data_IF_246994347678
#
_entry.id   IF_246994347678
#
_cell.length_a   1.000
_cell.length_b   1.000
_cell.length_c   1.000
_cell.angle_alpha   90.00
_cell.angle_beta   90.00
_cell.angle_gamma   90.00
#
_symmetry.space_group_name_H-M   'P 1'
#
loop_
_entity.id
_entity.type
_entity.pdbx_description
1 polymer ?
#
# COMPACT_ATOMS: atom_id res chain seq x y z
N UNK A 1 -1.56 -2.51 -25.05
CA UNK A 1 -2.40 -2.87 -23.09
C UNK A 1 -1.33 -2.63 -22.54
N UNK A 2 -0.96 -1.98 -21.67
CA UNK A 2 0.20 -2.35 -20.30
C UNK A 2 0.08 -3.31 -19.76
N UNK A 3 1.20 -4.16 -19.11
CA UNK A 3 1.64 -5.37 -18.77
C UNK A 3 1.57 -5.47 -17.43
N UNK A 4 1.07 -4.28 -16.57
CA UNK A 4 0.62 -4.09 -15.17
C UNK A 4 -0.94 -3.16 -15.03
N UNK A 5 -1.52 -3.26 -14.22
CA UNK A 5 -2.70 -2.59 -13.49
C UNK A 5 -2.00 -1.92 -12.55
N UNK A 6 -2.64 -0.44 -12.89
CA UNK A 6 -2.87 0.66 -11.84
C UNK A 6 -3.57 0.36 -10.57
N UNK A 7 -3.49 1.25 -9.51
CA UNK A 7 -3.90 0.57 -8.31
C UNK A 7 -5.78 1.32 -8.88
N UNK A 8 -5.87 2.47 -9.67
CA UNK A 8 -7.34 2.41 -9.98
C UNK A 8 -7.51 1.38 -11.36
N UNK A 9 -6.89 1.12 -11.87
CA UNK A 9 -7.27 -0.33 -13.16
C UNK A 9 -7.58 -1.67 -12.35
N UNK A 10 -6.79 -1.62 -11.18
CA UNK A 10 -6.80 -2.74 -9.92
C UNK A 10 -8.60 -2.32 -9.80
N UNK A 11 -8.90 -1.74 -8.96
CA UNK A 11 -10.16 -1.80 -8.59
C UNK A 11 -11.24 -1.80 -9.38
N UNK A 12 -10.91 -0.93 -10.65
CA UNK A 12 -12.10 -1.01 -11.61
C UNK A 12 -12.21 -3.00 -12.15
N UNK A 13 -10.99 -3.33 -12.51
CA UNK A 13 -11.06 -4.96 -13.07
C UNK A 13 -11.66 -5.96 -11.73
N UNK A 14 -11.25 -5.38 -10.43
CA UNK A 14 -12.15 -6.17 -9.64
C UNK A 14 -13.66 -6.36 -9.57
N UNK A 15 -14.12 -4.65 -9.39
CA UNK A 15 -15.67 -4.42 -9.41
C UNK A 15 -16.37 -5.01 -10.77
N UNK A 16 -15.68 -5.00 -11.76
CA UNK A 16 -16.00 -6.08 -13.25
C UNK A 16 -16.28 -7.57 -12.96
N UNK A 17 -15.27 -7.85 -12.22
CA UNK A 17 -15.28 -9.12 -11.67
C UNK A 17 -16.23 -9.79 -10.65
N UNK A 18 -16.81 -8.61 -9.63
CA UNK A 18 -17.50 -8.94 -8.96
C UNK A 18 -19.21 -8.76 -9.70
N UNK A 19 -18.99 -7.64 -10.48
CA UNK A 19 -20.30 -7.67 -11.57
C UNK A 19 -20.99 -8.72 -12.21
N UNK A 20 -19.51 -9.61 -12.85
CA UNK A 20 -19.78 -10.84 -13.33
C UNK A 20 -20.57 -11.92 -12.31
N UNK A 21 -20.13 -11.74 -11.30
CA UNK A 21 -20.36 -13.28 -10.38
C UNK A 21 -22.04 -12.51 -10.22
N UNK A 22 -22.30 -11.55 -9.38
CA UNK A 22 -23.49 -11.47 -9.38
C UNK A 22 -24.84 -11.44 -10.63
N UNK A 23 -23.99 -11.05 -11.64
CA UNK A 23 -24.64 -11.25 -13.32
C UNK A 23 -25.06 -12.79 -13.34
N UNK A 24 -23.88 -13.68 -13.31
CA UNK A 24 -23.84 -15.12 -13.27
C UNK A 24 -25.42 -15.65 -12.15
N UNK A 25 -25.57 -15.28 -10.63
CA UNK A 25 -26.36 -15.44 -9.69
C UNK A 25 -27.98 -14.78 -10.47
N UNK A 26 -27.76 -13.65 -10.81
CA UNK A 26 -28.98 -13.47 -11.24
C UNK A 26 -29.84 -14.25 -12.84
N UNK A 27 -28.60 -14.24 -13.80
CA UNK A 27 -29.30 -15.35 -14.70
C UNK A 27 -29.69 -16.50 -13.63
N UNK A 28 -28.85 -17.15 -12.82
CA UNK A 28 -29.39 -18.57 -12.20
C UNK A 28 -30.46 -18.37 -11.78
N UNK A 29 -30.60 -17.43 -11.30
CA UNK A 29 -32.14 -16.80 -10.27
C UNK A 29 -33.42 -16.82 -11.44
N UNK A 30 -33.23 -15.81 -12.33
CA UNK A 30 -34.35 -16.13 -13.50
C UNK A 30 -34.57 -17.31 -13.87
N UNK A 31 -33.41 -18.25 -14.29
CA UNK A 31 -33.55 -19.08 -15.16
C UNK A 31 -34.34 -20.01 -14.10
N UNK A 32 -34.85 -20.29 -12.96
CA UNK A 32 -35.22 -20.86 -12.42
C UNK A 32 -37.08 -20.50 -12.05
N UNK A 33 -37.37 -18.99 -12.50
CA UNK A 33 -38.43 -18.59 -12.30
C UNK A 33 -39.34 -18.68 -13.40
N UNK A 34 -40.24 -19.24 -13.05
CA UNK A 34 -41.57 -19.48 -13.61
C UNK A 34 -41.93 -18.61 -14.86
N UNK A 35 -42.24 -16.93 -14.50
CA UNK A 35 -41.95 -15.81 -15.16
C UNK A 35 -41.18 -15.37 -15.64
N UNK A 36 -40.25 -15.74 -16.46
CA UNK A 36 -38.94 -15.22 -16.62
C UNK A 36 -39.10 -15.21 -18.49
N UNK A 37 -39.25 -14.04 -18.99
CA UNK A 37 -39.20 -13.91 -20.50
C UNK A 37 -38.13 -14.44 -21.14
N UNK A 38 -38.06 -15.28 -22.07
CA UNK A 38 -36.54 -15.63 -22.96
C UNK A 38 -35.74 -14.91 -23.24
N UNK A 39 -36.60 -13.88 -23.89
CA UNK A 39 -35.65 -12.45 -24.78
C UNK A 39 -34.72 -11.79 -23.40
N UNK A 40 -35.04 -11.75 -22.55
CA UNK A 40 -34.43 -10.85 -21.21
C UNK A 40 -33.34 -11.85 -20.91
N UNK A 41 -33.52 -13.07 -20.58
CA UNK A 41 -32.54 -14.06 -20.08
C UNK A 41 -31.17 -14.41 -20.97
N UNK A 42 -31.89 -14.30 -22.83
CA UNK A 42 -30.80 -14.61 -23.72
C UNK A 42 -29.89 -12.92 -23.57
N UNK A 43 -30.76 -11.85 -23.18
CA UNK A 43 -30.13 -10.79 -23.25
C UNK A 43 -28.86 -10.57 -22.29
N UNK A 44 -29.16 -11.02 -20.99
CA UNK A 44 -28.40 -11.69 -19.72
C UNK A 44 -27.00 -12.27 -19.89
N UNK A 45 -27.27 -13.27 -20.71
CA UNK A 45 -26.17 -14.13 -20.44
C UNK A 45 -25.30 -13.79 -21.99
N UNK A 46 -25.50 -12.39 -23.01
CA UNK A 46 -25.04 -11.94 -24.14
C UNK A 46 -24.27 -11.47 -23.09
N UNK A 47 -25.19 -10.12 -22.42
CA UNK A 47 -23.99 -9.50 -21.60
C UNK A 47 -22.90 -10.14 -20.75
N UNK A 48 -22.80 -11.26 -19.64
CA UNK A 48 -22.10 -11.93 -19.37
C UNK A 48 -20.91 -12.91 -20.59
N UNK A 49 -21.13 -12.83 -21.06
CA UNK A 49 -20.60 -13.35 -22.56
C UNK A 49 -19.33 -12.13 -22.89
N UNK A 50 -19.84 -10.98 -23.33
CA UNK A 50 -19.14 -9.88 -23.61
C UNK A 50 -18.11 -9.61 -21.99
N UNK A 51 -18.97 -9.14 -20.98
CA UNK A 51 -18.32 -8.75 -19.80
C UNK A 51 -16.91 -9.86 -19.56
N UNK A 52 -17.23 -11.61 -19.56
CA UNK A 52 -16.13 -12.27 -19.58
C UNK A 52 -15.22 -12.19 -20.11
N UNK A 53 -15.33 -11.96 -21.99
CA UNK A 53 -14.00 -11.50 -22.73
C UNK A 53 -13.43 -10.34 -22.93
N UNK A 54 -14.16 -9.09 -22.40
CA UNK A 54 -13.69 -8.09 -21.82
C UNK A 54 -12.91 -8.09 -20.73
N UNK A 55 -12.59 -8.92 -19.83
CA UNK A 55 -12.48 -9.15 -18.56
C UNK A 55 -10.64 -10.41 -19.15
N UNK A 56 -10.75 -11.40 -19.49
CA UNK A 56 -10.10 -12.19 -20.70
C UNK A 56 -8.89 -11.09 -21.31
N UNK A 57 -9.58 -10.40 -21.99
CA UNK A 57 -8.67 -9.74 -22.66
C UNK A 57 -7.60 -8.69 -21.90
N UNK A 58 -8.17 -8.14 -20.99
CA UNK A 58 -7.23 -7.38 -20.36
C UNK A 58 -6.64 -8.29 -19.13
N UNK A 59 -7.05 -9.31 -18.85
CA UNK A 59 -5.83 -10.12 -17.97
C UNK A 59 -4.75 -10.90 -18.78
N UNK A 60 -5.36 -11.17 -20.12
CA UNK A 60 -4.33 -11.86 -21.06
C UNK A 60 -3.38 -10.95 -21.09
N UNK A 61 -3.23 -9.64 -20.88
CA UNK A 61 -2.24 -8.77 -21.48
C UNK A 61 -1.60 -8.54 -20.02
N UNK A 62 -1.57 -9.22 -18.68
CA UNK A 62 -0.64 -8.73 -17.69
C UNK A 62 0.39 -10.24 -18.01
N UNK A 63 1.54 -9.62 -17.49
CA UNK A 63 2.41 -10.25 -17.31
C UNK A 63 2.40 -11.25 -16.52
N UNK A 64 2.76 -12.34 -16.75
CA UNK A 64 2.48 -13.95 -15.57
C UNK A 64 2.74 -13.28 -14.61
N UNK A 65 3.74 -12.74 -13.47
CA UNK A 65 3.66 -12.40 -11.87
C UNK A 65 3.04 -11.63 -12.03
N UNK A 66 2.38 -10.55 -12.28
CA UNK A 66 1.97 -9.27 -12.24
C UNK A 66 0.48 -10.15 -12.35
N UNK A 67 -0.47 -11.04 -13.19
CA UNK A 67 -1.35 -11.75 -13.02
C UNK A 67 -1.40 -12.37 -12.37
N UNK A 68 -0.23 -13.49 -11.00
CA UNK A 68 -0.53 -14.53 -10.29
C UNK A 68 -0.52 -13.67 -8.98
N UNK A 69 0.52 -12.52 -8.91
CA UNK A 69 -0.21 -11.42 -7.70
C UNK A 69 -1.59 -10.85 -7.21
N UNK A 70 -2.37 -10.56 -8.32
CA UNK A 70 -3.83 -9.86 -8.79
C UNK A 70 -3.99 -10.81 -7.98
N UNK A 71 -4.32 -12.17 -8.54
CA UNK A 71 -5.14 -13.31 -8.13
C UNK A 71 -5.32 -13.81 -6.59
N UNK A 72 -4.01 -13.57 -6.22
CA UNK A 72 -3.30 -13.55 -5.13
C UNK A 72 -4.15 -12.61 -3.81
N UNK A 73 -4.26 -11.25 -4.24
CA UNK A 73 -4.84 -10.50 -3.82
C UNK A 73 -6.34 -10.17 -4.24
N UNK A 74 -6.70 -10.34 -5.35
CA UNK A 74 -8.10 -10.76 -5.14
C UNK A 74 -8.60 -11.60 -4.42
N UNK A 75 -7.93 -12.89 -4.32
CA UNK A 75 -8.67 -13.89 -3.43
C UNK A 75 -8.87 -13.61 -1.97
N UNK A 76 -8.65 -12.29 -1.51
CA UNK A 76 -8.63 -11.75 -0.45
C UNK A 76 -9.73 -10.90 0.15
N UNK A 77 -10.55 -10.41 -1.38
CA UNK A 77 -10.90 -9.53 -1.08
C UNK A 77 -12.64 -9.98 -1.25
N UNK A 78 -13.07 -9.45 0.07
CA UNK A 78 -14.70 -9.47 -0.11
C UNK A 78 -15.29 -8.20 -0.90
N UNK A 79 -16.05 -8.44 -1.58
CA UNK A 79 -17.10 -7.58 -1.87
C UNK A 79 -18.44 -7.04 -1.23
N UNK A 80 -18.59 -5.65 -1.05
CA UNK A 80 -19.73 -5.23 -0.52
C UNK A 80 -20.43 -4.69 -1.44
N UNK A 81 -21.89 -4.82 -1.96
CA UNK A 81 -22.50 -3.93 -2.19
C UNK A 81 -23.12 -2.91 -1.44
N UNK A 82 -23.27 -1.68 -1.92
CA UNK A 82 -23.90 -0.26 -0.95
C UNK A 82 -24.97 -0.08 -1.70
N UNK A 83 -26.31 -0.11 -2.11
CA UNK A 83 -27.03 0.11 -2.81
C UNK A 83 -27.53 1.46 -2.54
N UNK A 84 -27.25 1.71 -1.16
CA UNK A 84 -28.22 3.02 -0.57
C UNK A 84 -27.30 4.06 -0.19
N UNK A 85 -27.69 5.08 -0.62
CA UNK A 85 -27.07 6.67 -0.08
C UNK A 85 -26.31 6.60 1.37
N UNK A 86 -26.94 6.53 2.13
CA UNK A 86 -26.94 6.06 3.20
C UNK A 86 -25.69 5.41 4.01
N UNK A 87 -25.79 3.84 3.50
CA UNK A 87 -24.50 3.24 3.40
C UNK A 87 -23.14 3.24 3.03
N UNK A 88 -23.25 4.30 1.63
CA UNK A 88 -22.29 4.96 1.06
C UNK A 88 -21.65 5.78 1.71
N UNK A 89 -22.17 6.49 2.32
CA UNK A 89 -21.81 7.53 3.32
C UNK A 89 -21.22 7.21 4.85
N UNK A 90 -21.82 6.16 5.23
CA UNK A 90 -21.26 5.19 6.29
C UNK A 90 -20.14 4.39 6.15
N UNK A 91 -19.81 4.14 4.82
CA UNK A 91 -18.56 3.68 4.72
C UNK A 91 -17.65 4.26 4.17
N UNK A 92 -18.16 5.49 3.73
CA UNK A 92 -17.33 6.69 3.36
C UNK A 92 -16.33 6.85 4.92
N UNK A 93 -17.06 6.85 5.90
CA UNK A 93 -16.59 7.11 7.09
C UNK A 93 -15.80 6.21 7.62
N UNK A 94 -16.39 5.04 7.59
CA UNK A 94 -15.42 3.57 8.03
C UNK A 94 -14.37 3.66 7.09
N UNK A 95 -13.72 4.26 5.92
CA UNK A 95 -12.66 4.14 5.16
C UNK A 95 -11.64 5.05 5.61
N UNK A 96 -12.50 6.85 5.69
CA UNK A 96 -11.75 7.64 6.45
C UNK A 96 -10.97 7.17 8.08
N UNK A 97 -11.54 6.28 9.11
CA UNK A 97 -11.00 5.47 9.83
C UNK A 97 -10.25 4.77 9.59
N UNK A 98 -10.39 3.61 8.59
CA UNK A 98 -9.43 2.71 7.22
C UNK A 98 -8.24 3.65 6.85
N UNK A 99 -7.68 4.85 6.72
CA UNK A 99 -7.04 5.52 5.86
C UNK A 99 -5.80 5.21 6.49
N UNK A 100 -5.71 4.68 8.14
CA UNK A 100 -4.20 4.26 8.85
C UNK A 100 -4.14 2.81 8.09
N UNK A 101 -3.15 2.96 8.04
CA UNK A 101 -2.29 1.58 7.31
C UNK A 101 -1.52 1.09 8.73
N UNK A 102 -2.17 -0.30 9.69
CA UNK A 102 -1.70 -0.41 11.05
C UNK A 102 -0.65 -1.27 10.24
N UNK A 103 0.53 -0.65 10.69
CA UNK A 103 2.04 -1.10 10.52
C UNK A 103 2.25 -1.92 11.95
N UNK A 104 2.75 -2.62 12.23
CA UNK A 104 3.54 -2.78 13.91
C UNK A 104 4.92 -1.72 13.86
N UNK A 105 5.48 -1.15 14.93
CA UNK A 105 6.19 -0.42 14.31
C UNK A 105 7.44 -1.22 14.27
N UNK A 106 7.79 -2.20 14.82
CA UNK A 106 9.17 -2.94 14.75
C UNK A 106 9.23 -3.27 12.77
N UNK A 107 7.64 -3.53 11.89
CA UNK A 107 7.91 -3.34 10.85
C UNK A 107 8.16 -2.42 9.99
N UNK A 108 7.54 -1.13 10.48
CA UNK A 108 8.29 0.50 10.06
C UNK A 108 9.40 0.47 10.28
N UNK A 109 9.96 0.31 11.47
CA UNK A 109 11.31 0.84 11.64
C UNK A 109 12.53 -0.61 10.91
N UNK A 110 12.23 -1.72 10.71
CA UNK A 110 12.63 -2.33 9.48
C UNK A 110 12.66 -2.08 7.90
N UNK A 111 11.53 -1.85 7.97
CA UNK A 111 11.49 -1.13 6.08
C UNK A 111 12.16 0.28 6.41
N UNK A 112 12.24 0.86 7.06
CA UNK A 112 13.10 2.42 7.62
C UNK A 112 14.31 2.52 7.60
N UNK A 113 14.78 1.44 8.29
CA UNK A 113 16.42 1.38 8.20
C UNK A 113 16.44 0.82 6.46
N UNK A 114 16.17 0.01 6.09
CA UNK A 114 16.55 -0.09 4.77
C UNK A 114 16.29 1.27 3.81
N UNK A 115 15.10 1.69 3.68
CA UNK A 115 15.06 2.69 3.21
C UNK A 115 16.09 4.34 3.31
N UNK A 116 15.98 4.40 4.23
CA UNK A 116 16.55 5.88 5.06
C UNK A 116 18.13 5.55 4.61
N UNK A 117 18.63 3.99 4.66
CA UNK A 117 20.40 3.98 3.99
C UNK A 117 20.26 4.14 2.58
N UNK A 118 19.20 3.60 1.86
CA UNK A 118 19.15 3.86 0.21
C UNK A 118 19.06 5.85 -0.08
N UNK A 119 18.39 6.32 0.82
CA UNK A 119 17.56 7.38 0.28
C UNK A 119 18.10 8.70 0.99
N UNK A 120 18.12 8.83 2.17
CA UNK A 120 18.97 9.74 2.70
C UNK A 120 19.69 10.18 3.55
N UNK A 121 20.99 8.72 3.94
CA UNK A 121 21.35 8.88 3.87
C UNK A 121 23.02 9.24 3.32
N UNK A 122 22.58 9.07 1.77
CA UNK A 122 23.36 10.00 0.40
C UNK A 122 22.53 11.14 -0.02
N UNK A 123 21.98 12.19 0.81
CA UNK A 123 20.92 12.46 0.18
C UNK A 123 21.46 14.68 0.73
N UNK A 124 21.82 14.92 -0.34
CA UNK A 124 22.65 16.81 0.09
C UNK A 124 21.61 17.28 -0.90
N UNK A 125 20.55 17.08 -0.68
CA UNK A 125 19.52 18.20 -1.25
C UNK A 125 19.41 20.00 -0.51
N UNK A 126 19.84 21.17 -1.16
CA UNK A 126 19.44 22.27 -0.25
C UNK A 126 17.95 22.26 0.43
N UNK A 127 17.03 21.78 -0.38
CA UNK A 127 15.78 22.00 -0.57
C UNK A 127 15.04 21.25 0.42
N UNK A 128 15.58 20.67 1.56
CA UNK A 128 15.17 19.40 2.18
C UNK A 128 13.74 19.23 3.17
N UNK A 129 13.95 21.30 3.11
CA UNK A 129 12.67 21.76 4.25
C UNK A 129 10.77 21.17 3.00
N UNK A 130 11.69 21.12 2.31
CA UNK A 130 10.05 20.71 1.01
C UNK A 130 10.71 19.10 0.98
N UNK A 131 11.36 18.23 1.61
CA UNK A 131 11.12 17.36 1.25
C UNK A 131 10.27 16.48 1.78
N UNK A 132 9.62 15.50 0.86
CA UNK A 132 8.54 14.67 1.21
C UNK A 132 8.64 13.47 2.38
N UNK A 133 9.90 12.87 2.06
CA UNK A 133 10.36 11.48 3.24
C UNK A 133 10.39 12.94 4.70
N UNK A 134 10.84 13.67 4.68
CA UNK A 134 11.03 15.09 5.63
C UNK A 134 9.95 14.89 6.79
N UNK A 135 8.85 15.50 5.24
CA UNK A 135 7.65 15.79 5.94
C UNK A 135 6.83 13.94 6.85
N UNK A 136 6.66 13.40 5.99
CA UNK A 136 6.60 11.82 6.06
C UNK A 136 7.51 11.69 8.20
N UNK A 137 8.61 11.55 7.99
CA UNK A 137 9.32 11.21 8.67
C UNK A 137 9.07 11.88 10.10
N UNK A 138 8.65 13.31 10.48
CA UNK A 138 8.53 14.53 11.46
C UNK A 138 6.46 13.73 11.35
N UNK A 139 5.86 13.57 10.70
CA UNK A 139 4.67 13.24 11.02
C UNK A 139 4.28 11.96 11.79
N UNK A 140 5.34 10.46 11.64
CA UNK A 140 5.44 9.71 12.40
C UNK A 140 6.44 9.86 13.76
N UNK A 141 6.90 11.26 14.03
CA UNK A 141 7.66 11.55 15.30
C UNK A 141 9.16 10.81 15.30
N UNK A 142 9.80 10.71 13.77
CA UNK A 142 11.05 9.92 13.62
C UNK A 142 11.89 11.24 13.87
N UNK A 143 12.91 11.42 15.29
CA UNK A 143 13.75 12.68 15.31
C UNK A 143 14.84 12.55 14.18
N UNK A 144 14.98 13.81 13.55
CA UNK A 144 16.26 13.98 12.11
C UNK A 144 17.85 13.64 12.88
N UNK A 145 18.71 13.00 12.28
CA UNK A 145 20.21 12.29 12.84
C UNK A 145 20.47 13.87 12.94
N UNK A 146 20.52 14.66 12.20
CA UNK A 146 21.35 16.14 12.13
C UNK A 146 20.16 17.04 12.39
N UNK A 147 19.70 17.61 13.28
CA UNK A 147 18.65 18.62 13.74
C UNK A 147 18.98 20.17 13.08
N UNK A 148 20.60 20.84 13.23
CA UNK A 148 20.92 21.97 12.95
C UNK A 148 21.40 21.81 11.51
N UNK A 149 21.21 21.01 10.70
CA UNK A 149 21.51 20.85 9.42
C UNK A 149 20.85 22.03 8.76
N UNK A 150 21.56 22.83 8.02
CA UNK A 150 20.56 23.99 7.26
C UNK A 150 21.04 24.01 5.61
N UNK A 151 21.80 23.23 5.09
CA UNK A 151 22.53 23.17 4.11
C UNK A 151 22.71 21.92 3.32
N UNK A 152 21.99 20.95 4.33
CA UNK A 152 22.12 19.39 3.85
C UNK A 152 20.96 18.33 4.34
N UNK A 153 20.75 17.71 3.86
CA UNK A 153 19.27 16.58 4.26
C UNK A 153 19.59 16.40 6.16
N UNK A 154 18.75 17.13 6.98
CA UNK A 154 18.69 16.77 8.04
C UNK A 154 18.91 14.85 9.19
N UNK A 155 18.56 13.84 7.75
CA UNK A 155 18.64 13.05 8.05
C UNK A 155 19.40 12.14 7.02
N UNK A 156 20.48 12.69 6.32
CA UNK A 156 21.38 11.90 5.91
C UNK A 156 22.71 11.89 7.32
N UNK A 157 23.00 10.58 7.45
CA UNK A 157 24.62 10.29 8.05
C UNK A 157 25.42 10.78 7.40
N UNK A 158 26.32 11.87 8.43
CA UNK A 158 27.49 11.95 7.83
C UNK A 158 28.47 10.61 7.65
N UNK A 159 29.29 10.21 7.00
CA UNK A 159 29.98 9.45 6.96
C UNK A 159 30.70 10.02 7.10
N UNK A 160 31.12 9.99 8.76
CA UNK A 160 32.74 10.47 9.23
C UNK A 160 33.44 9.23 8.88
N UNK A 161 34.60 9.60 7.98
CA UNK A 161 35.86 8.88 8.29
C UNK A 161 36.20 8.77 9.38
N UNK A 162 37.14 8.14 9.90
CA UNK A 162 37.48 7.62 11.55
C UNK A 162 37.82 8.26 12.27
N UNK A 163 37.71 9.45 12.53
CA UNK A 163 37.97 10.44 13.85
C UNK A 163 37.88 10.32 15.21
N UNK A 164 38.07 9.16 15.26
CA UNK A 164 38.04 9.36 17.38
C UNK A 164 36.77 8.96 17.79
N UNK A 165 35.86 8.34 17.11
CA UNK A 165 34.25 7.54 17.84
C UNK A 165 35.34 6.54 19.24
N UNK A 166 35.53 7.32 20.30
CA UNK A 166 35.77 6.14 21.47
C UNK A 166 34.08 5.41 21.63
N UNK A 167 34.78 4.00 21.36
CA UNK A 167 33.38 2.84 21.71
C UNK A 167 32.76 3.45 22.64
N UNK A 168 31.47 3.20 22.96
CA UNK A 168 30.64 3.28 23.76
C UNK A 168 31.22 2.55 24.89
N UNK A 169 31.26 1.47 24.82
CA UNK A 169 32.51 0.80 25.97
C UNK A 169 33.80 1.36 26.82
N UNK A 170 34.25 2.45 26.05
CA UNK A 170 35.43 2.85 27.05
C UNK A 170 35.11 4.00 27.73
N UNK A 171 33.75 4.38 27.53
CA UNK A 171 33.04 5.89 28.33
C UNK A 171 32.85 4.90 29.65
N UNK A 172 32.12 3.57 29.09
CA UNK A 172 31.71 2.92 30.31
C UNK A 172 32.47 2.04 30.92
N UNK A 173 33.80 1.75 30.54
CA UNK A 173 34.81 1.34 31.30
C UNK A 173 35.39 1.98 32.14
N UNK A 174 35.57 3.78 31.84
CA UNK A 174 35.95 4.98 32.45
C UNK A 174 35.22 4.80 33.80
N UNK A 175 33.80 5.23 33.43
CA UNK A 175 32.96 5.10 34.47
C UNK A 175 32.79 3.80 35.63
N UNK A 176 32.63 2.86 35.11
CA UNK A 176 32.84 1.77 35.94
C UNK A 176 34.54 1.59 36.75
N UNK A 177 35.67 2.05 36.26
CA UNK A 177 36.83 2.19 37.23
C UNK A 177 36.79 3.48 37.84
N UNK A 178 36.33 4.50 37.51
CA UNK A 178 36.29 5.48 38.44
C UNK A 178 35.59 5.18 39.98
N UNK A 179 34.81 3.99 39.72
CA UNK A 179 34.38 3.76 41.04
C UNK A 179 34.90 2.53 42.47
N UNK A 180 36.00 2.43 42.00
CA UNK A 180 37.01 1.39 42.98
C UNK A 180 37.78 2.09 43.14
N UNK A 181 37.84 3.54 42.87
CA UNK A 181 39.15 4.31 43.83
C UNK A 181 38.68 5.38 45.14
N UNK A 182 37.21 4.98 45.69
CA UNK A 182 36.83 5.97 46.83
C UNK A 182 36.42 4.63 47.55
#
# INVERSE_FOLDING_TARGET
MKPYLSRDEKEYFIRLSAMMVLLEEAIASYAKANSTDKEFLKLLRTGRTNLQKALQLRGSALEPSAKQEFLKQSGRLEFMCLPKPEALKANKELLALRSVLPMKIQDFEDWYSVVIEGTCKVCQREDYAECLARRVMTDYGVYPVNPDAVSTCQYSYIDEEPQGVGIVGEAMLKALQGRAAG
#
